data_IF_938129838111
#
_entry.id   IF_938129838111
#
_cell.length_a   1.000
_cell.length_b   1.000
_cell.length_c   1.000
_cell.angle_alpha   90.00
_cell.angle_beta   90.00
_cell.angle_gamma   90.00
#
_symmetry.space_group_name_H-M   'P 1'
#
loop_
_entity.id
_entity.type
_entity.pdbx_description
1 polymer ?
#
# COMPACT_ATOMS: atom_id res chain seq x y z
N UNK A 1 1.44 -11.69 15.93
CA UNK A 1 0.32 -11.95 14.91
C UNK A 1 0.04 -13.14 14.10
N UNK A 2 -1.24 -13.36 13.22
CA UNK A 2 -1.39 -14.62 12.88
C UNK A 2 -2.93 -14.47 12.68
N UNK A 3 -3.23 -15.11 11.30
CA UNK A 3 -4.76 -14.79 10.61
C UNK A 3 -4.84 -16.18 10.27
N UNK A 4 -5.44 -16.72 10.81
CA UNK A 4 -6.11 -18.11 10.07
C UNK A 4 -6.48 -17.86 8.25
N UNK A 5 -5.67 -18.69 7.70
CA UNK A 5 -5.91 -18.64 6.18
C UNK A 5 -5.21 -17.91 5.32
N UNK A 6 -4.65 -16.51 6.01
CA UNK A 6 -3.53 -15.41 5.45
C UNK A 6 -2.22 -15.92 5.57
N UNK A 7 -1.61 -15.49 4.08
CA UNK A 7 0.13 -15.07 4.73
C UNK A 7 0.17 -13.88 5.02
N UNK A 8 0.74 -13.42 6.00
CA UNK A 8 1.16 -11.78 6.25
C UNK A 8 2.65 -11.48 6.07
N UNK A 9 2.43 -10.12 5.76
CA UNK A 9 3.86 -9.57 5.60
C UNK A 9 3.91 -8.09 6.37
N UNK A 10 5.22 -8.30 7.17
CA UNK A 10 5.21 -7.06 8.05
C UNK A 10 6.64 -6.37 8.12
N UNK A 11 6.52 -5.25 7.43
CA UNK A 11 7.60 -4.53 6.86
C UNK A 11 7.96 -4.36 8.70
N UNK A 12 9.50 -4.30 8.89
CA UNK A 12 10.41 -3.79 9.91
C UNK A 12 9.91 -5.03 11.09
N UNK A 13 9.49 -5.78 11.31
CA UNK A 13 8.62 -7.02 11.88
C UNK A 13 8.16 -7.05 12.99
N UNK A 14 7.79 -7.55 13.76
CA UNK A 14 7.33 -7.67 14.97
C UNK A 14 7.32 -6.59 16.11
N UNK A 15 8.64 -6.20 16.20
CA UNK A 15 8.58 -4.86 17.50
C UNK A 15 8.29 -3.54 16.97
N UNK A 16 6.85 -3.48 16.28
CA UNK A 16 6.15 -2.24 15.69
C UNK A 16 4.86 -2.12 17.04
N UNK A 17 5.30 -0.90 17.36
CA UNK A 17 3.64 -0.66 18.30
C UNK A 17 2.66 -0.63 18.10
N UNK A 18 2.59 -0.62 16.28
CA UNK A 18 1.45 -0.64 15.77
C UNK A 18 2.03 -1.01 13.89
N UNK A 19 1.60 -2.79 14.34
CA UNK A 19 1.91 -3.55 13.51
C UNK A 19 0.97 -2.93 12.00
N UNK A 20 1.79 -2.83 11.17
CA UNK A 20 1.26 -2.42 9.57
C UNK A 20 1.54 -3.56 8.78
N UNK A 21 0.88 -3.83 7.84
CA UNK A 21 1.36 -4.61 6.90
C UNK A 21 0.25 -4.86 5.82
N UNK A 22 0.63 -6.06 5.10
CA UNK A 22 -0.43 -6.80 4.02
C UNK A 22 -0.75 -8.42 4.64
N UNK A 23 -2.05 -8.47 4.48
CA UNK A 23 -2.32 -10.33 4.36
C UNK A 23 -2.77 -10.82 2.75
N UNK A 24 -2.24 -11.42 2.42
CA UNK A 24 -2.68 -12.00 1.15
C UNK A 24 -3.46 -13.37 1.75
N UNK A 25 -4.58 -13.33 1.22
CA UNK A 25 -6.08 -14.75 1.67
C UNK A 25 -5.23 -16.00 0.72
N UNK A 26 -4.66 -17.21 1.25
CA UNK A 26 -4.20 -18.31 0.74
C UNK A 26 -5.25 -19.00 -0.59
N UNK A 27 -6.77 -18.78 0.03
CA UNK A 27 -7.62 -19.27 -0.82
C UNK A 27 -8.51 -17.89 -1.49
N UNK A 28 -7.81 -17.31 -2.16
CA UNK A 28 -9.19 -16.13 -3.13
C UNK A 28 -8.44 -14.86 -2.73
N UNK A 29 -9.54 -13.77 -2.71
CA UNK A 29 -8.76 -12.46 -3.09
C UNK A 29 -9.16 -11.06 -2.16
N UNK A 30 -9.44 -11.86 -1.12
CA UNK A 30 -9.69 -11.19 0.33
C UNK A 30 -8.53 -10.12 1.21
N UNK A 31 -7.99 -10.45 0.51
CA UNK A 31 -6.40 -9.47 0.44
C UNK A 31 -6.77 -8.16 1.10
N UNK A 32 -6.24 -8.12 2.31
CA UNK A 32 -6.04 -6.55 3.22
C UNK A 32 -4.87 -5.84 3.79
N UNK A 33 -4.78 -4.60 4.12
CA UNK A 33 -3.68 -4.06 4.64
C UNK A 33 -4.48 -3.57 6.14
N UNK A 34 -3.55 -4.05 6.88
CA UNK A 34 -4.31 -4.06 8.52
C UNK A 34 -3.01 -2.71 9.28
N UNK A 35 -3.90 -2.25 10.83
CA UNK A 35 -3.19 -1.62 11.25
C UNK A 35 -3.72 -1.81 12.69
N UNK A 36 -2.51 -2.73 13.27
CA UNK A 36 -3.22 -3.16 15.08
C UNK A 36 -4.86 -4.47 14.09
N UNK A 37 -5.30 -4.13 14.93
CA UNK A 37 -6.46 -5.03 14.78
C UNK A 37 -7.34 -4.79 13.44
N UNK A 38 -7.38 -3.65 12.92
CA UNK A 38 -8.09 -2.81 11.86
C UNK A 38 -7.95 -3.52 10.17
N UNK A 39 -9.01 -3.94 9.93
CA UNK A 39 -8.62 -4.34 8.52
C UNK A 39 -8.83 -3.42 7.22
N UNK A 40 -7.99 -3.40 6.12
CA UNK A 40 -8.77 -2.46 4.96
C UNK A 40 -8.54 -3.35 3.65
N UNK A 41 -10.15 -3.71 3.40
CA UNK A 41 -9.69 -4.88 2.23
C UNK A 41 -9.32 -4.49 0.82
N UNK A 42 -8.53 -4.64 0.12
CA UNK A 42 -8.06 -4.24 -1.37
C UNK A 42 -9.17 -4.15 -1.88
N UNK A 43 -10.04 -5.17 -2.39
CA UNK A 43 -11.16 -4.67 -3.70
C UNK A 43 -11.99 -3.94 -3.13
N UNK A 44 -11.82 -3.76 -1.84
CA UNK A 44 -13.12 -2.79 -1.58
C UNK A 44 -12.64 -1.27 -1.07
N UNK A 45 -11.44 -0.77 -1.62
CA UNK A 45 -11.20 0.45 -1.49
C UNK A 45 -11.58 0.89 -2.76
N UNK A 46 -12.20 2.23 -2.26
CA UNK A 46 -12.64 3.21 -2.96
C UNK A 46 -11.67 3.79 -3.94
N UNK A 47 -11.89 3.89 -5.56
CA UNK A 47 -11.11 4.58 -6.57
C UNK A 47 -11.24 5.90 -6.48
N UNK A 48 -9.92 6.43 -6.86
CA UNK A 48 -9.70 7.70 -7.05
C UNK A 48 -9.97 8.15 -8.28
N UNK A 49 -9.68 7.42 -9.26
CA UNK A 49 -9.43 7.49 -10.52
C UNK A 49 -10.21 6.38 -11.41
N UNK A 50 -9.92 6.16 -12.80
CA UNK A 50 -10.26 5.28 -13.82
C UNK A 50 -9.95 3.84 -13.63
N UNK A 51 -8.86 3.30 -12.54
CA UNK A 51 -8.40 2.46 -12.36
C UNK A 51 -8.87 1.62 -11.22
N UNK A 52 -9.38 0.50 -11.10
CA UNK A 52 -9.73 -0.37 -9.84
C UNK A 52 -8.65 -1.14 -8.85
N UNK A 53 -8.88 -0.95 -7.79
CA UNK A 53 -8.22 -1.52 -6.95
C UNK A 53 -7.64 -3.06 -7.34
N UNK A 54 -6.32 -3.29 -7.23
CA UNK A 54 -5.74 -4.50 -7.62
C UNK A 54 -5.21 -5.04 -6.79
N UNK A 55 -4.94 -6.92 -6.49
CA UNK A 55 -4.14 -6.71 -5.48
C UNK A 55 -2.50 -6.89 -6.07
N UNK A 56 -1.88 -6.92 -4.75
CA UNK A 56 -0.20 -6.38 -4.84
C UNK A 56 0.38 -7.47 -4.79
N UNK A 57 1.03 -7.90 -6.39
CA UNK A 57 1.33 -9.34 -6.23
C UNK A 57 2.58 -9.72 -5.49
N UNK A 58 3.36 -8.55 -5.18
CA UNK A 58 4.89 -9.30 -4.38
C UNK A 58 4.87 -7.88 -3.42
N UNK A 59 4.01 -8.42 -2.07
CA UNK A 59 4.24 -7.22 -0.91
C UNK A 59 5.55 -6.75 -0.39
N UNK A 60 6.34 -7.97 -0.92
CA UNK A 60 7.61 -7.61 0.06
C UNK A 60 8.45 -6.60 -1.06
N UNK A 61 7.99 -6.10 -2.06
CA UNK A 61 8.49 -5.36 -2.86
C UNK A 61 7.65 -3.78 -2.46
N UNK A 62 6.82 -3.77 -2.03
CA UNK A 62 5.61 -2.48 -2.08
C UNK A 62 6.44 -1.39 -0.67
N UNK A 63 6.42 -0.60 -0.84
CA UNK A 63 6.86 0.84 0.15
C UNK A 63 5.58 0.54 1.63
N UNK A 64 5.61 0.28 2.55
CA UNK A 64 4.42 0.65 3.49
C UNK A 64 5.22 1.86 4.80
N UNK A 65 4.77 3.24 4.94
CA UNK A 65 4.31 4.28 5.52
C UNK A 65 3.58 4.41 6.20
N UNK A 66 3.66 4.95 7.82
CA UNK A 66 2.30 5.71 8.67
C UNK A 66 2.78 6.81 8.83
N UNK A 67 1.84 7.82 8.08
CA UNK A 67 2.08 8.83 7.82
C UNK A 67 1.28 10.00 9.12
N UNK A 68 1.50 11.18 9.54
CA UNK A 68 1.11 12.03 10.62
C UNK A 68 1.04 13.51 9.71
N UNK A 69 -0.57 13.79 9.13
CA UNK A 69 -0.77 15.20 9.13
C UNK A 69 -2.32 15.64 9.79
N UNK A 70 -1.58 17.19 10.10
CA UNK A 70 -2.77 17.78 11.08
C UNK A 70 -3.72 17.20 11.90
N UNK A 71 -2.48 16.09 12.55
CA UNK A 71 -3.24 15.25 13.71
C UNK A 71 -3.83 14.29 13.23
N UNK A 72 -4.33 13.90 12.27
CA UNK A 72 -4.45 12.28 11.34
C UNK A 72 -3.11 11.46 11.54
N UNK A 73 -3.43 9.99 11.80
CA UNK A 73 -2.22 9.02 10.82
C UNK A 73 -3.10 8.46 10.05
N UNK A 74 -2.31 8.22 8.67
CA UNK A 74 -2.45 7.81 7.35
C UNK A 74 -1.62 5.89 7.11
N UNK A 75 -2.23 5.20 6.95
CA UNK A 75 -1.52 3.92 6.80
C UNK A 75 -1.06 4.18 4.88
N UNK A 76 0.12 3.95 4.34
CA UNK A 76 0.43 4.17 2.94
C UNK A 76 0.72 3.02 2.51
N UNK A 77 0.43 2.13 1.14
CA UNK A 77 1.29 1.05 0.90
C UNK A 77 1.45 1.23 -0.41
N UNK A 78 2.47 1.14 -1.05
CA UNK A 78 2.67 1.88 -2.60
C UNK A 78 3.40 0.55 -2.67
N UNK A 79 3.05 0.21 -4.69
CA UNK A 79 4.00 -0.87 -5.45
C UNK A 79 4.17 0.27 -6.55
N UNK A 80 5.07 -0.11 -7.26
CA UNK A 80 5.76 0.33 -8.51
C UNK A 80 5.43 -1.14 -9.71
N UNK A 81 4.59 -0.92 -10.92
CA UNK A 81 4.20 -1.55 -11.52
C UNK A 81 4.98 -1.08 -13.20
N UNK A 82 5.08 -2.65 -13.16
CA UNK A 82 6.19 -2.41 -14.69
C UNK A 82 7.45 -2.85 -14.61
N UNK A 83 7.55 -3.77 -15.53
CA UNK A 83 9.38 -4.34 -15.85
C UNK A 83 9.43 -3.52 -17.20
N UNK A 84 11.33 -3.34 -17.53
CA UNK A 84 11.63 -2.42 -18.14
C UNK A 84 11.22 -0.74 -18.27
N UNK A 85 11.36 -0.24 -19.60
CA UNK A 85 10.64 1.21 -19.79
C UNK A 85 9.19 1.73 -19.71
N UNK A 86 8.26 0.82 -19.03
CA UNK A 86 7.13 0.65 -18.43
C UNK A 86 6.91 1.07 -17.10
N UNK A 87 8.54 1.34 -16.17
CA UNK A 87 8.31 0.92 -14.42
C UNK A 87 7.83 2.55 -14.33
N UNK A 88 6.91 3.46 -15.11
CA UNK A 88 6.48 4.67 -14.73
C UNK A 88 5.32 4.71 -14.19
N UNK A 89 4.84 3.30 -13.75
CA UNK A 89 3.18 3.54 -13.22
C UNK A 89 3.34 3.17 -11.37
N UNK A 90 3.20 4.00 -10.71
CA UNK A 90 2.76 3.89 -8.96
C UNK A 90 1.26 3.63 -8.71
N UNK A 91 0.83 2.67 -8.11
CA UNK A 91 -0.47 2.38 -7.38
C UNK A 91 0.13 2.51 -5.94
N UNK A 92 -0.98 3.32 -5.34
CA UNK A 92 -1.33 3.36 -3.86
C UNK A 92 -2.27 2.96 -3.54
N UNK A 93 -2.13 2.71 -2.03
CA UNK A 93 -3.61 2.48 -1.18
C UNK A 93 -3.07 3.55 0.44
N UNK A 94 -4.51 4.39 0.20
CA UNK A 94 -4.44 5.25 1.24
C UNK A 94 -5.07 5.39 2.42
N UNK A 95 -4.94 4.90 3.68
CA UNK A 95 -6.58 4.48 4.24
C UNK A 95 -6.26 6.14 5.58
N UNK A 96 -7.28 6.33 6.60
CA UNK A 96 -7.02 7.07 7.25
C UNK A 96 -7.35 6.18 8.86
N UNK A 97 -6.15 6.07 9.68
CA UNK A 97 -6.27 5.12 10.78
C UNK A 97 -7.31 5.69 11.61
N UNK A 98 -8.35 4.95 12.16
CA UNK A 98 -9.38 5.68 12.83
C UNK A 98 -8.94 5.59 13.83
N UNK A 99 -9.58 6.44 15.06
CA UNK A 99 -9.09 6.42 16.40
C UNK A 99 -9.87 6.19 17.44
N UNK A 100 -11.04 5.06 16.89
CA UNK A 100 -12.07 4.91 18.00
C UNK A 100 -11.44 3.56 17.49
N UNK A 101 -12.03 2.37 18.63
CA UNK A 101 -11.97 0.82 18.18
C UNK A 101 -13.20 0.01 17.87
N UNK A 102 -12.37 -0.79 17.18
CA UNK A 102 -13.89 -1.49 16.39
C UNK A 102 -13.73 -0.40 14.55
N UNK A 103 -13.39 0.38 14.84
CA UNK A 103 -13.63 1.07 13.23
C UNK A 103 -12.96 0.67 12.19
N UNK A 104 -13.55 0.25 10.80
CA UNK A 104 -12.86 -0.16 9.82
C UNK A 104 -12.19 0.57 9.32
N UNK A 105 -11.16 0.01 8.72
CA UNK A 105 -10.08 0.63 8.17
C UNK A 105 -10.63 1.11 6.36
N UNK A 106 -11.12 2.36 5.97
CA UNK A 106 -11.12 2.55 4.66
C UNK A 106 -10.05 2.70 4.03
N UNK A 107 -9.96 2.03 2.89
CA UNK A 107 -8.85 2.36 1.99
C UNK A 107 -9.39 3.38 0.21
N UNK A 108 -8.41 4.19 0.02
CA UNK A 108 -8.67 4.79 -1.06
C UNK A 108 -7.41 4.19 -2.07
N UNK A 109 -7.84 4.22 -2.89
CA UNK A 109 -6.55 3.53 -4.52
C UNK A 109 -6.44 4.44 -5.65
N UNK A 110 -4.98 4.39 -5.65
CA UNK A 110 -5.14 5.23 -7.24
C UNK A 110 -3.97 4.98 -8.01
N UNK A 111 -3.85 4.98 -9.55
CA UNK A 111 -2.80 4.71 -10.18
C UNK A 111 -2.23 6.11 -10.73
N UNK A 112 -0.99 6.16 -10.77
CA UNK A 112 -0.07 7.26 -10.91
C UNK A 112 1.12 7.09 -11.94
N UNK A 113 1.11 7.82 -13.40
CA UNK A 113 2.03 7.76 -14.11
C UNK A 113 3.36 8.65 -13.70
N UNK A 114 3.73 8.23 -13.71
CA UNK A 114 5.16 8.96 -12.60
C UNK A 114 6.79 8.93 -14.08
N UNK A 115 6.08 9.50 -15.13
CA UNK A 115 6.99 9.80 -16.07
C UNK A 115 8.05 10.26 -14.97
N UNK A 116 9.61 10.43 -15.73
CA UNK A 116 10.84 10.70 -14.58
C UNK A 116 10.23 12.26 -15.14
N UNK A 117 10.58 13.63 -14.58
CA UNK A 117 10.34 15.15 -14.87
C UNK A 117 11.85 15.08 -15.90
N UNK A 118 11.92 16.25 -16.81
CA UNK A 118 12.93 16.42 -17.94
C UNK A 118 13.99 16.71 -16.96
N UNK A 119 14.24 16.82 -15.81
CA UNK A 119 15.18 17.10 -14.62
C UNK A 119 16.04 16.21 -14.56
N UNK A 120 15.78 14.96 -14.50
CA UNK A 120 16.22 13.81 -14.15
C UNK A 120 16.93 13.10 -15.01
N UNK A 121 16.72 13.29 -16.34
CA UNK A 121 17.06 12.68 -17.71
C UNK A 121 18.57 13.49 -17.79
N UNK A 122 18.96 14.80 -17.16
CA UNK A 122 20.33 15.25 -17.77
C UNK A 122 21.17 15.17 -17.11
N UNK A 123 21.32 13.98 -16.27
CA UNK A 123 22.30 13.55 -15.15
C UNK A 123 22.74 11.73 -15.50
N UNK A 124 22.96 12.10 -16.90
CA UNK A 124 23.04 10.65 -17.32
C UNK A 124 23.99 10.50 -18.67
N UNK A 125 24.76 11.94 -18.52
CA UNK A 125 25.60 11.79 -20.04
C UNK A 125 26.79 12.36 -19.69
N UNK A 126 27.91 11.50 -19.30
CA UNK A 126 29.27 11.91 -18.87
C UNK A 126 29.87 11.20 -17.61
N UNK A 127 30.32 9.83 -17.75
CA UNK A 127 32.12 9.82 -18.27
C UNK A 127 32.20 8.11 -18.40
#
# INVERSE_FOLDING_TARGET
MTVPGYQLFIPGGANNKLPVGYATSKRGSNDFIFVGARRGYIRRAAGLGKHRPSRVEQPILAAYAVLSQHGRRYVCLMESNGSGSAAFVRSAYVGRIPSSQGAKLKLYYKVADVKPSPAESIGNMGK
#
